data_IF_055744565210
#
_entry.id   IF_055744565210
#
_cell.length_a   1.000
_cell.length_b   1.000
_cell.length_c   1.000
_cell.angle_alpha   90.00
_cell.angle_beta   90.00
_cell.angle_gamma   90.00
#
_symmetry.space_group_name_H-M   'P 1'
#
loop_
_entity.id
_entity.type
_entity.pdbx_description
1 polymer ?
#
# COMPACT_ATOMS: atom_id res chain seq x y z
N UNK A 1 9.06 -7.60 -2.01
CA UNK A 1 9.23 -8.81 -1.14
C UNK A 1 7.92 -8.76 -0.62
N UNK A 2 7.31 -9.81 -0.44
CA UNK A 2 6.06 -9.78 0.09
C UNK A 2 5.65 -10.05 1.38
N UNK A 3 4.96 -9.66 2.51
CA UNK A 3 5.70 -10.20 4.00
C UNK A 3 3.93 -10.40 4.33
N UNK A 4 2.87 -10.24 3.40
CA UNK A 4 1.96 -10.94 3.61
C UNK A 4 1.29 -11.98 2.55
N UNK A 5 0.25 -12.46 2.61
CA UNK A 5 -0.24 -13.37 1.80
C UNK A 5 -1.11 -12.75 0.70
N UNK A 6 -0.47 -12.83 -0.31
CA UNK A 6 -1.02 -12.39 -1.86
C UNK A 6 -1.38 -13.48 -2.47
N UNK A 7 -1.31 -13.61 -3.73
CA UNK A 7 -1.53 -14.68 -4.86
C UNK A 7 0.07 -14.87 -4.92
N UNK A 8 0.01 -16.32 -4.78
CA UNK A 8 1.38 -17.35 -5.48
C UNK A 8 2.22 -17.67 -3.86
N UNK A 9 3.33 -17.97 -4.36
CA UNK A 9 4.13 -18.89 -3.62
C UNK A 9 5.48 -17.91 -3.23
N UNK A 10 4.90 -16.18 -2.91
CA UNK A 10 6.07 -15.08 -2.83
C UNK A 10 5.95 -14.80 -1.74
N UNK A 11 5.63 -15.45 -0.78
CA UNK A 11 5.54 -14.91 0.90
C UNK A 11 6.78 -15.09 1.80
N UNK A 12 7.32 -14.13 2.11
CA UNK A 12 8.16 -13.82 2.96
C UNK A 12 8.01 -13.65 4.08
N UNK A 13 7.32 -14.20 5.47
CA UNK A 13 6.71 -13.73 6.45
C UNK A 13 7.64 -14.13 7.26
N UNK A 14 8.86 -14.35 7.90
CA UNK A 14 9.61 -14.82 9.20
C UNK A 14 10.24 -13.33 8.75
N UNK A 15 10.84 -12.93 10.20
CA UNK A 15 11.70 -11.83 10.50
C UNK A 15 13.39 -12.13 10.02
N UNK A 16 13.60 -13.70 9.97
CA UNK A 16 15.38 -14.33 9.51
C UNK A 16 15.13 -14.51 7.82
N UNK A 17 14.27 -14.44 7.18
CA UNK A 17 14.45 -14.56 5.61
C UNK A 17 14.03 -13.14 5.01
N UNK A 18 13.59 -11.92 6.01
CA UNK A 18 13.38 -10.86 5.42
C UNK A 18 14.93 -10.10 5.99
N UNK A 19 15.61 -10.38 7.38
CA UNK A 19 17.09 -10.07 7.03
C UNK A 19 18.11 -10.42 5.97
N UNK A 20 17.74 -11.89 6.16
CA UNK A 20 18.46 -12.05 4.87
C UNK A 20 18.53 -11.54 3.39
N UNK A 21 17.52 -11.35 3.17
CA UNK A 21 16.98 -10.34 2.02
C UNK A 21 17.80 -9.28 2.07
N UNK A 22 17.82 -8.43 3.39
CA UNK A 22 18.14 -7.46 3.18
C UNK A 22 19.70 -7.35 3.25
N UNK A 23 20.13 -8.20 4.30
CA UNK A 23 21.56 -8.39 4.08
C UNK A 23 22.45 -8.46 2.64
N UNK A 24 21.62 -8.79 2.05
CA UNK A 24 22.08 -9.11 0.47
C UNK A 24 21.84 -8.77 -0.80
N UNK A 25 21.40 -7.46 -0.18
CA UNK A 25 20.66 -6.09 -1.15
C UNK A 25 21.40 -4.79 -1.05
N UNK A 26 21.90 -4.63 -2.06
CA UNK A 26 22.99 -3.64 -2.10
C UNK A 26 22.24 -1.96 -2.18
N UNK A 27 20.73 -2.24 -3.40
CA UNK A 27 19.53 -1.46 -3.87
C UNK A 27 18.92 -1.20 -2.25
N UNK A 28 17.39 0.06 -2.38
CA UNK A 28 16.46 -0.08 -1.77
C UNK A 28 15.65 -1.11 -2.17
N UNK A 29 15.25 -1.94 -1.47
CA UNK A 29 14.31 -3.29 -0.93
C UNK A 29 12.79 -2.46 -1.21
N UNK A 30 11.93 -2.93 -2.22
CA UNK A 30 10.52 -2.83 -1.84
C UNK A 30 9.41 -3.56 -1.46
N UNK A 31 8.95 -3.50 -0.26
CA UNK A 31 8.20 -4.52 0.14
C UNK A 31 6.33 -4.02 0.48
N UNK A 32 5.34 -5.17 -0.08
CA UNK A 32 4.29 -5.23 0.29
C UNK A 32 4.08 -5.78 1.94
N UNK A 33 3.56 -4.91 2.68
CA UNK A 33 4.06 -4.73 3.96
C UNK A 33 2.78 -5.08 4.52
N UNK A 34 2.02 -6.30 4.81
CA UNK A 34 0.77 -6.67 5.90
C UNK A 34 1.74 -7.51 6.52
N UNK A 35 0.91 -8.06 8.16
CA UNK A 35 1.52 -8.64 8.58
C UNK A 35 0.76 -10.51 8.80
N UNK A 36 1.81 -11.21 8.24
CA UNK A 36 0.82 -12.51 7.81
C UNK A 36 0.33 -13.19 9.42
N UNK A 37 0.63 -12.88 10.36
CA UNK A 37 0.67 -13.82 11.28
C UNK A 37 -0.70 -13.02 11.78
N UNK A 38 -0.99 -11.76 11.85
CA UNK A 38 -2.29 -11.23 12.03
C UNK A 38 -3.42 -11.31 11.24
N UNK A 39 -2.66 -11.93 9.90
CA UNK A 39 -3.81 -11.93 8.80
C UNK A 39 -4.31 -13.32 8.88
N UNK A 40 -3.80 -14.50 9.72
CA UNK A 40 -3.98 -15.40 10.10
C UNK A 40 -4.66 -15.21 11.32
N UNK A 41 -4.53 -14.57 12.21
CA UNK A 41 -5.60 -14.72 13.38
C UNK A 41 -6.95 -14.11 13.08
N UNK A 42 -6.82 -13.35 12.22
CA UNK A 42 -7.82 -12.45 11.31
C UNK A 42 -9.04 -13.13 10.81
N UNK A 43 -8.45 -14.59 10.61
CA UNK A 43 -9.10 -15.34 9.26
C UNK A 43 -10.79 -15.45 9.55
N UNK A 44 -10.98 -15.78 10.74
CA UNK A 44 -12.29 -15.46 10.90
C UNK A 44 -13.78 -14.18 10.15
N UNK A 45 -13.09 -13.48 10.04
CA UNK A 45 -13.50 -11.83 9.70
C UNK A 45 -13.24 -11.89 8.79
N UNK A 46 -13.50 -12.46 7.64
CA UNK A 46 -13.50 -13.01 6.11
C UNK A 46 -14.59 -13.93 5.89
N UNK A 47 -15.44 -13.08 5.54
CA UNK A 47 -17.09 -13.27 5.11
C UNK A 47 -17.27 -13.78 4.02
N UNK A 48 -17.84 -14.96 3.33
CA UNK A 48 -18.31 -15.13 2.19
C UNK A 48 -19.36 -14.80 1.46
N UNK A 49 -19.08 -13.78 0.20
CA UNK A 49 -20.15 -13.55 -0.47
C UNK A 49 -20.10 -11.51 0.08
N UNK A 50 -19.09 -11.30 1.44
CA UNK A 50 -19.24 -10.12 1.76
C UNK A 50 -17.60 -9.25 1.59
N UNK A 51 -17.61 -8.41 0.11
CA UNK A 51 -16.20 -8.08 0.00
C UNK A 51 -16.43 -6.38 1.13
N UNK A 52 -17.08 -6.25 1.49
CA UNK A 52 -16.73 -5.48 3.17
C UNK A 52 -16.15 -5.49 4.23
N UNK A 53 -16.64 -7.39 4.17
CA UNK A 53 -15.36 -7.99 5.05
C UNK A 53 -13.56 -7.68 5.30
N UNK A 54 -13.47 -7.62 3.82
CA UNK A 54 -12.14 -7.47 3.06
C UNK A 54 -11.10 -6.48 3.70
N UNK A 55 -11.49 -5.29 4.13
CA UNK A 55 -10.53 -4.00 5.61
C UNK A 55 -10.91 -4.70 6.85
N UNK A 56 -12.14 -5.90 7.06
CA UNK A 56 -12.19 -6.01 8.68
C UNK A 56 -11.15 -7.57 8.87
N UNK A 57 -10.92 -8.40 8.25
CA UNK A 57 -9.99 -9.19 7.89
C UNK A 57 -8.33 -8.77 7.98
N UNK A 58 -8.11 -7.85 6.83
CA UNK A 58 -6.88 -7.36 6.84
C UNK A 58 -7.28 -5.84 7.63
N UNK A 59 -6.75 -5.95 8.71
CA UNK A 59 -7.25 -4.62 9.79
C UNK A 59 -5.76 -3.86 9.61
N UNK A 60 -5.91 -2.46 10.07
CA UNK A 60 -4.95 -1.68 10.47
C UNK A 60 -4.20 -1.92 10.80
N UNK A 61 -3.88 -2.75 12.11
CA UNK A 61 -3.00 -3.42 12.45
C UNK A 61 -2.25 -4.30 11.66
N UNK A 62 -3.01 -5.16 11.23
CA UNK A 62 -1.33 -6.13 10.23
C UNK A 62 -0.65 -5.48 9.29
N UNK A 63 -1.74 -3.93 8.74
CA UNK A 63 -0.12 -3.29 7.78
C UNK A 63 0.72 -2.45 8.83
N UNK A 64 0.34 -1.64 9.79
CA UNK A 64 1.15 -1.37 10.82
C UNK A 64 2.64 -1.69 11.73
N UNK A 65 2.05 -2.71 11.78
CA UNK A 65 2.57 -4.29 12.95
C UNK A 65 3.52 -4.45 11.72
N UNK A 66 3.32 -4.94 10.67
CA UNK A 66 4.53 -5.14 9.90
C UNK A 66 5.43 -4.27 9.10
N UNK A 67 5.02 -2.74 8.97
CA UNK A 67 5.88 -2.30 8.90
C UNK A 67 6.74 -1.59 9.61
N UNK A 68 6.32 -1.32 11.36
CA UNK A 68 6.84 -1.61 12.65
C UNK A 68 8.47 -2.90 12.01
N UNK A 69 7.94 -4.01 11.83
CA UNK A 69 8.92 -5.08 11.99
C UNK A 69 10.05 -4.92 10.91
N UNK A 70 9.35 -4.55 9.54
CA UNK A 70 10.29 -4.59 8.49
C UNK A 70 11.32 -2.98 9.09
N UNK A 71 10.49 -1.87 9.30
CA UNK A 71 11.85 -0.89 9.80
C UNK A 71 13.22 -1.50 10.97
N UNK A 72 12.66 -1.76 11.71
CA UNK A 72 13.37 -2.89 12.96
C UNK A 72 14.26 -3.92 12.45
N UNK A 73 13.93 -4.25 11.16
CA UNK A 73 14.92 -5.40 10.47
C UNK A 73 15.84 -4.47 9.73
N UNK A 74 15.19 -3.61 9.08
CA UNK A 74 16.36 -2.90 8.25
C UNK A 74 17.48 -1.75 8.52
N UNK A 75 17.35 -1.52 10.29
CA UNK A 75 17.98 -0.73 11.14
C UNK A 75 18.93 -1.87 10.84
N UNK A 76 18.32 -2.89 11.55
CA UNK A 76 19.67 -3.90 12.21
C UNK A 76 20.66 -4.75 10.58
N UNK A 77 19.85 -5.03 10.02
CA UNK A 77 20.56 -4.62 8.49
C UNK A 77 21.68 -3.93 7.83
N UNK A 78 21.12 -2.37 8.46
CA UNK A 78 21.81 -1.41 8.06
C UNK A 78 21.43 -0.99 6.21
N UNK A 79 19.96 -1.67 6.04
CA UNK A 79 19.63 -1.61 4.78
C UNK A 79 18.70 -0.50 4.80
N UNK A 80 18.40 0.32 3.23
CA UNK A 80 17.06 0.96 3.44
C UNK A 80 16.10 0.17 2.42
N UNK A 81 14.64 0.47 2.87
CA UNK A 81 13.01 0.09 2.48
C UNK A 81 12.59 1.28 2.02
N UNK A 82 11.78 0.24 1.07
CA UNK A 82 10.40 0.97 0.34
C UNK A 82 9.39 0.55 0.66
N UNK A 83 8.22 1.32 1.77
CA UNK A 83 6.80 0.61 1.78
C UNK A 83 5.87 0.96 0.78
N UNK A 84 5.08 -0.08 -0.02
CA UNK A 84 4.34 0.05 -0.87
C UNK A 84 3.71 0.47 -0.78
N UNK A 85 2.56 1.32 -1.73
CA UNK A 85 1.29 1.48 -1.31
C UNK A 85 0.59 1.37 0.17
N UNK A 86 0.68 2.39 0.47
CA UNK A 86 0.12 2.54 2.13
C UNK A 86 -1.45 3.00 2.14
N UNK A 87 -1.84 1.98 2.96
CA UNK A 87 -2.97 2.16 3.15
C UNK A 87 -3.79 2.80 4.52
N UNK A 88 -2.73 3.18 5.98
CA UNK A 88 -3.07 3.62 7.33
C UNK A 88 -2.86 4.99 7.68
N UNK A 89 -3.84 5.37 8.41
CA UNK A 89 -3.27 6.92 8.75
C UNK A 89 -1.88 6.86 10.05
N UNK A 90 -1.57 5.63 10.31
CA UNK A 90 -0.66 5.06 11.37
C UNK A 90 0.65 4.83 11.03
N UNK A 91 0.63 4.16 10.02
CA UNK A 91 1.24 4.08 8.89
C UNK A 91 2.13 5.91 8.33
N UNK A 92 1.37 6.43 8.08
CA UNK A 92 2.19 7.77 8.16
C UNK A 92 2.83 8.23 9.08
N UNK A 93 2.12 8.52 10.01
CA UNK A 93 2.51 9.00 11.38
C UNK A 93 3.71 8.16 11.89
N UNK A 94 3.49 6.76 11.96
CA UNK A 94 5.17 5.96 11.99
C UNK A 94 6.23 6.58 11.23
N UNK A 95 5.99 6.30 9.75
CA UNK A 95 7.16 6.34 8.84
C UNK A 95 7.73 7.91 8.84
N UNK A 96 6.82 8.92 9.48
CA UNK A 96 7.18 10.58 9.44
C UNK A 96 8.55 10.07 10.15
N UNK A 97 9.02 9.08 11.40
CA UNK A 97 9.80 9.01 12.63
C UNK A 97 10.84 8.56 11.55
N UNK A 98 10.85 7.73 10.69
CA UNK A 98 11.87 6.64 10.04
C UNK A 98 12.18 6.86 8.79
N UNK A 99 12.08 7.97 8.49
CA UNK A 99 12.64 8.79 7.24
C UNK A 99 14.03 8.09 6.46
N UNK A 100 14.65 8.41 7.90
CA UNK A 100 16.21 7.77 8.01
C UNK A 100 16.87 6.52 7.04
N UNK A 101 15.95 5.77 7.27
CA UNK A 101 16.04 4.28 6.31
C UNK A 101 14.96 3.90 5.68
N UNK A 102 13.23 4.38 5.81
CA UNK A 102 11.92 4.31 5.10
C UNK A 102 11.79 5.25 4.22
N UNK A 103 10.83 4.68 2.78
CA UNK A 103 10.35 5.86 2.42
C UNK A 103 8.96 4.59 1.81
N UNK A 104 7.88 5.85 1.54
CA UNK A 104 6.42 5.10 0.83
C UNK A 104 6.21 5.75 -0.43
N UNK A 105 5.34 4.75 -0.92
CA UNK A 105 4.65 5.24 -1.59
C UNK A 105 2.75 5.30 -1.48
N UNK A 106 2.14 6.54 -1.97
CA UNK A 106 0.50 6.08 -2.07
C UNK A 106 0.27 5.68 -3.35
N UNK A 107 -0.99 5.41 -3.39
CA UNK A 107 -1.72 5.15 -4.60
C UNK A 107 -3.40 6.07 -4.73
N UNK A 108 -3.67 6.66 -5.92
CA UNK A 108 -4.79 7.30 -6.44
C UNK A 108 -5.99 6.46 -5.58
N UNK A 109 -5.69 5.31 -5.36
CA UNK A 109 -7.53 4.69 -5.46
C UNK A 109 -7.09 4.63 -3.26
N UNK A 110 -6.30 4.32 -2.54
CA UNK A 110 -6.14 4.45 -1.71
C UNK A 110 -6.29 6.42 -0.98
N UNK A 111 -6.18 7.48 -1.92
CA UNK A 111 -6.34 8.83 -1.56
C UNK A 111 -8.05 9.30 -2.36
N UNK A 112 -8.39 8.24 -2.96
CA UNK A 112 -10.05 8.51 -3.67
C UNK A 112 -11.09 7.89 -2.88
N UNK A 113 -11.00 6.78 -2.54
CA UNK A 113 -12.05 5.34 -2.42
C UNK A 113 -12.05 5.47 -0.60
N UNK A 114 -13.03 4.97 -0.08
CA UNK A 114 -13.56 4.71 1.07
C UNK A 114 -13.94 2.74 1.35
N UNK A 115 -13.83 2.65 2.31
CA UNK A 115 -14.65 1.31 2.96
C UNK A 115 -16.31 1.38 2.43
N UNK A 116 -16.68 2.76 2.54
CA UNK A 116 -17.65 2.97 2.13
C UNK A 116 -18.60 2.54 0.38
N UNK A 117 -17.74 2.66 0.10
CA UNK A 117 -17.82 2.30 -1.41
C UNK A 117 -17.94 1.09 -1.53
N UNK A 118 -17.04 -0.40 -1.18
CA UNK A 118 -17.97 -1.38 -1.16
C UNK A 118 -19.41 -1.57 -1.23
N UNK A 119 -20.08 -0.86 -1.10
CA UNK A 119 -21.67 -0.98 -1.03
C UNK A 119 -22.01 -0.79 -2.27
N UNK A 120 -20.92 -0.36 -3.14
CA UNK A 120 -21.48 0.05 -4.48
C UNK A 120 -20.64 -1.02 -5.76
N UNK A 121 -19.43 -0.94 -5.32
CA UNK A 121 -18.48 -1.13 -6.69
C UNK A 121 -18.28 -2.96 -5.75
N UNK A 122 -18.58 -3.48 -4.39
CA UNK A 122 -17.87 -4.93 -4.33
C UNK A 122 -16.70 -5.11 -4.45
N UNK A 123 -16.73 -6.16 -5.18
CA UNK A 123 -15.19 -6.65 -5.67
C UNK A 123 -14.37 -6.10 -6.45
N UNK A 124 -15.30 -5.29 -7.02
CA UNK A 124 -14.09 -4.43 -8.04
C UNK A 124 -13.11 -3.50 -7.51
N UNK A 125 -13.14 -3.27 -6.04
CA UNK A 125 -12.72 -2.00 -5.18
C UNK A 125 -11.69 -3.31 -4.50
N UNK A 126 -11.35 -4.56 -4.32
CA UNK A 126 -11.25 -5.73 -3.91
C UNK A 126 -9.40 -5.55 -4.08
N UNK A 127 -8.91 -5.52 -2.77
CA UNK A 127 -7.04 -4.73 -3.39
C UNK A 127 -6.68 -5.45 -1.67
N UNK A 128 -5.62 -5.49 -1.47
CA UNK A 128 -4.33 -5.33 -0.98
C UNK A 128 -3.21 -4.56 -1.16
N UNK A 129 -3.21 -3.33 -0.12
CA UNK A 129 -3.89 -3.62 1.03
C UNK A 129 -4.83 -3.05 1.01
N UNK A 130 -5.62 -3.37 1.68
CA UNK A 130 -7.81 -2.77 1.05
C UNK A 130 -8.19 -1.25 1.15
N UNK A 131 -9.08 -0.49 0.57
CA UNK A 131 -9.50 0.18 0.68
C UNK A 131 -10.15 -0.17 1.59
N UNK A 132 -9.94 1.03 2.98
CA UNK A 132 -10.14 1.49 4.42
C UNK A 132 -11.34 2.74 4.88
N UNK A 133 -11.98 2.64 5.82
CA UNK A 133 -12.60 3.92 6.49
C UNK A 133 -11.62 4.99 5.81
N UNK A 134 -12.81 6.13 5.69
CA UNK A 134 -12.45 7.64 5.44
C UNK A 134 -10.93 8.61 5.79
N UNK A 135 -10.98 8.05 7.29
CA UNK A 135 -10.07 8.61 8.08
C UNK A 135 -8.73 7.98 7.85
N UNK A 136 -8.43 6.76 7.26
CA UNK A 136 -7.08 6.57 6.75
C UNK A 136 -6.59 6.93 5.29
N UNK A 137 -7.94 7.31 4.29
CA UNK A 137 -7.85 8.28 3.53
C UNK A 137 -7.04 9.49 3.73
N UNK A 138 -7.67 10.11 4.77
CA UNK A 138 -7.66 11.58 5.08
C UNK A 138 -6.19 11.72 5.39
N UNK A 139 -6.04 10.61 6.36
CA UNK A 139 -4.56 10.28 7.02
C UNK A 139 -2.95 10.48 6.10
N UNK A 140 -3.76 9.69 4.90
CA UNK A 140 -3.28 9.67 3.63
C UNK A 140 -2.78 10.91 2.95
N UNK A 141 -3.59 11.57 2.84
CA UNK A 141 -3.35 13.10 2.60
C UNK A 141 -2.72 13.94 3.44
N UNK A 142 -3.10 13.90 4.71
CA UNK A 142 -2.00 14.68 5.37
C UNK A 142 -0.47 14.35 5.24
N UNK A 143 -0.66 12.73 4.88
CA UNK A 143 1.14 12.53 4.59
C UNK A 143 1.55 12.87 3.54
N UNK A 144 0.80 13.14 2.14
CA UNK A 144 1.24 14.32 1.45
C UNK A 144 1.49 15.49 1.28
N UNK A 145 0.74 15.82 2.38
CA UNK A 145 1.09 17.18 2.79
C UNK A 145 2.12 17.63 3.39
N UNK A 146 2.50 17.22 4.11
CA UNK A 146 4.13 17.11 5.13
C UNK A 146 4.95 16.38 4.16
N UNK A 147 4.65 16.16 3.45
CA UNK A 147 5.36 15.37 2.65
C UNK A 147 6.35 14.34 2.97
N UNK A 148 5.50 13.77 3.87
CA UNK A 148 6.14 12.33 3.92
C UNK A 148 5.94 11.45 2.95
N UNK A 149 5.04 11.03 2.37
CA UNK A 149 4.64 10.30 1.30
C UNK A 149 5.93 10.23 -0.33
N UNK A 150 7.04 9.96 -0.57
CA UNK A 150 7.94 9.82 -1.42
C UNK A 150 6.91 9.53 -2.30
N UNK A 151 6.35 8.94 -2.60
CA UNK A 151 6.17 8.56 -4.66
C UNK A 151 4.84 7.91 -4.59
N UNK A 152 4.18 8.72 -5.96
CA UNK A 152 2.64 8.41 -6.06
C UNK A 152 3.17 6.78 -7.31
N UNK A 153 2.57 5.65 -6.82
CA UNK A 153 2.34 4.40 -7.64
C UNK A 153 0.90 4.40 -7.86
N UNK A 154 0.65 3.31 -9.21
CA UNK A 154 -0.91 2.92 -9.73
C UNK A 154 -1.11 1.70 -8.90
N UNK A 155 -0.21 1.04 -8.39
CA UNK A 155 -0.28 -0.51 -8.28
C UNK A 155 -1.44 -1.15 -9.25
N UNK A 156 -0.63 -0.78 -10.49
CA UNK A 156 -1.59 -1.84 -11.59
C UNK A 156 -1.53 -3.53 -11.73
N UNK A 157 -2.59 -3.91 -10.92
CA UNK A 157 -2.73 -5.27 -11.03
C UNK A 157 -4.20 -5.89 -11.81
N UNK A 158 -4.24 -5.90 -13.13
CA UNK A 158 -5.54 -6.36 -14.32
C UNK A 158 -5.69 -7.75 -13.51
N UNK A 159 -7.22 -7.52 -13.96
CA UNK A 159 -8.00 -8.84 -13.53
C UNK A 159 -9.14 -8.33 -14.51
N UNK A 160 -9.37 -9.75 -15.46
CA UNK A 160 -10.71 -9.84 -16.40
C UNK A 160 -11.96 -9.98 -15.41
N UNK A 161 -12.97 -8.86 -15.77
CA UNK A 161 -13.91 -8.81 -15.37
C UNK A 161 -14.79 -10.11 -14.87
N UNK A 162 -14.96 -11.38 -15.29
CA UNK A 162 -15.12 -12.43 -15.52
C UNK A 162 -14.65 -13.16 -13.95
N UNK A 163 -13.21 -12.80 -13.92
CA UNK A 163 -12.26 -13.31 -12.56
C UNK A 163 -12.84 -12.63 -11.24
N UNK A 164 -13.08 -10.96 -11.33
CA UNK A 164 -13.68 -9.78 -10.39
C UNK A 164 -15.03 -10.51 -10.17
N UNK A 165 -15.92 -10.95 -11.08
CA UNK A 165 -16.86 -11.49 -11.02
C UNK A 165 -17.47 -12.27 -9.66
N UNK A 166 -16.40 -13.13 -9.77
CA UNK A 166 -17.04 -14.30 -8.54
C UNK A 166 -17.14 -13.91 -7.07
N UNK A 167 -17.84 -14.78 -6.50
CA UNK A 167 -18.07 -13.99 -5.08
C UNK A 167 -17.14 -14.01 -4.28
N UNK A 168 -16.78 -12.90 -3.18
CA UNK A 168 -15.95 -13.05 -1.90
C UNK A 168 -15.64 -14.16 -1.76
N UNK A 169 -14.68 -14.65 -1.20
CA UNK A 169 -12.78 -13.77 -1.53
C UNK A 169 -12.36 -14.72 -2.77
N UNK A 170 -13.61 -15.42 -3.44
CA UNK A 170 -12.93 -16.18 -4.97
C UNK A 170 -12.40 -14.84 -6.11
N UNK A 171 -12.79 -13.99 -6.14
CA UNK A 171 -12.64 -12.90 -6.38
C UNK A 171 -11.01 -12.60 -6.33
N UNK A 172 -10.05 -12.12 -7.17
CA UNK A 172 -8.74 -11.63 -6.99
C UNK A 172 -8.69 -9.75 -6.55
N UNK A 173 -8.06 -10.06 -5.62
CA UNK A 173 -7.45 -8.57 -4.85
C UNK A 173 -6.54 -7.74 -6.14
N UNK A 174 -7.16 -6.93 -6.71
CA UNK A 174 -6.50 -5.65 -8.17
C UNK A 174 -7.50 -5.48 -8.41
N UNK A 175 -6.64 -3.55 -8.54
CA UNK A 175 -7.69 -2.82 -9.46
C UNK A 175 -6.39 -2.49 -10.85
N UNK A 176 -7.21 -2.02 -11.77
CA UNK A 176 -6.66 -0.90 -13.34
C UNK A 176 -5.95 -0.25 -12.62
N UNK A 177 -5.32 1.26 -12.83
CA UNK A 177 -4.59 2.22 -12.05
C UNK A 177 -4.13 3.52 -13.10
N UNK A 178 -3.35 2.23 -13.84
CA UNK A 178 -2.13 3.25 -14.90
C UNK A 178 -2.36 4.33 -15.36
N UNK A 179 -4.05 3.74 -16.80
CA UNK A 179 -4.44 4.93 -17.18
C UNK A 179 -4.83 5.80 -16.64
N UNK A 180 -5.49 5.72 -14.72
CA UNK A 180 -6.30 6.74 -14.75
C UNK A 180 -5.59 7.44 -13.41
N UNK A 181 -4.53 7.10 -13.32
CA UNK A 181 -3.78 8.02 -12.46
C UNK A 181 -3.53 9.15 -12.38
N UNK A 182 -3.18 9.84 -13.88
CA UNK A 182 -3.33 11.26 -13.63
C UNK A 182 -4.48 11.79 -13.82
N UNK A 183 -5.55 11.78 -14.85
CA UNK A 183 -6.61 12.00 -14.75
C UNK A 183 -7.26 12.27 -13.35
N UNK A 184 -7.17 11.29 -12.59
CA UNK A 184 -7.49 11.08 -10.77
C UNK A 184 -6.63 11.96 -10.14
N UNK A 185 -5.18 12.24 -10.25
CA UNK A 185 -4.26 13.32 -9.51
C UNK A 185 -5.00 14.50 -10.15
N UNK A 186 -4.84 14.64 -11.10
CA UNK A 186 -5.37 15.92 -11.87
C UNK A 186 -6.84 17.07 -11.20
N UNK A 187 -8.04 15.74 -11.10
CA UNK A 187 -9.18 16.15 -10.31
C UNK A 187 -8.98 16.54 -8.67
N UNK A 188 -7.72 15.64 -7.91
CA UNK A 188 -7.20 16.27 -6.94
C UNK A 188 -6.72 17.72 -6.65
N UNK A 189 -5.73 17.82 -7.88
CA UNK A 189 -5.15 19.05 -7.94
C UNK A 189 -5.88 20.30 -8.24
N UNK A 190 -7.01 19.98 -8.96
CA UNK A 190 -8.31 21.24 -9.68
C UNK A 190 -9.02 21.23 -8.20
N UNK A 191 -9.21 20.23 -7.14
CA UNK A 191 -10.26 20.42 -5.56
C UNK A 191 -9.45 20.93 -5.01
N UNK A 192 -7.90 21.78 -5.00
CA UNK A 192 -7.00 21.89 -4.01
C UNK A 192 -6.35 20.97 -3.37
N UNK A 193 -6.37 19.35 -3.20
CA UNK A 193 -6.11 18.74 -2.75
C UNK A 193 -3.94 18.79 -2.34
N UNK A 194 -3.77 19.34 -3.57
CA UNK A 194 -2.26 19.41 -3.64
C UNK A 194 -1.80 19.95 -4.87
N UNK A 195 -0.63 20.24 -5.37
CA UNK A 195 -0.62 21.16 -6.48
C UNK A 195 0.02 20.36 -7.43
N UNK A 196 0.14 21.11 -8.46
CA UNK A 196 0.67 20.30 -9.49
C UNK A 196 1.76 19.99 -9.27
N UNK A 197 2.75 21.08 -9.50
CA UNK A 197 4.20 20.91 -8.61
C UNK A 197 4.41 19.68 -8.32
N UNK A 198 3.73 19.67 -6.47
CA UNK A 198 3.97 18.18 -6.07
C UNK A 198 3.26 16.90 -6.39
N UNK A 199 2.37 17.31 -7.22
CA UNK A 199 1.74 15.88 -8.40
C UNK A 199 3.23 14.93 -8.77
N UNK A 200 3.60 16.28 -10.14
CA UNK A 200 4.64 15.99 -10.40
C UNK A 200 6.11 15.49 -9.54
N UNK A 201 6.41 16.11 -8.78
CA UNK A 201 7.34 15.60 -7.94
C UNK A 201 7.08 14.13 -7.40
N UNK A 202 5.70 14.12 -6.99
CA UNK A 202 5.32 12.72 -6.25
C UNK A 202 5.66 11.67 -7.55
N UNK A 203 5.17 11.80 -8.68
CA UNK A 203 5.00 10.82 -10.14
C UNK A 203 6.35 10.94 -10.66
N UNK A 204 7.12 11.64 -10.60
CA UNK A 204 8.34 11.52 -10.98
C UNK A 204 9.69 11.60 -10.59
N UNK A 205 9.55 12.77 -9.88
CA UNK A 205 11.10 13.06 -9.39
C UNK A 205 11.63 12.41 -7.63
N UNK A 206 9.94 12.08 -7.35
CA UNK A 206 10.30 10.91 -6.04
C UNK A 206 10.79 9.84 -6.85
N UNK A 207 10.41 8.75 -7.61
CA UNK A 207 10.83 7.50 -7.94
C UNK A 207 12.64 8.04 -8.27
N UNK A 208 12.82 9.16 -9.02
CA UNK A 208 13.57 9.19 -9.44
C UNK A 208 14.94 9.24 -8.30
N UNK A 209 14.85 10.33 -7.36
CA UNK A 209 15.45 10.29 -6.00
C UNK A 209 15.52 9.02 -5.36
N UNK A 210 14.30 8.11 -5.34
CA UNK A 210 14.65 6.93 -4.12
C UNK A 210 14.63 6.07 -5.02
N UNK A 211 14.78 5.40 -5.72
CA UNK A 211 15.84 4.44 -7.06
C UNK A 211 16.70 4.17 -7.88
N UNK A 212 16.75 5.90 -7.93
CA UNK A 212 18.30 6.40 -8.43
C UNK A 212 17.98 5.67 -10.30
N UNK A 213 17.06 5.64 -10.61
CA UNK A 213 16.47 5.70 -12.34
C UNK A 213 17.48 6.10 -13.19
N UNK A 214 18.02 7.15 -13.30
CA UNK A 214 19.12 7.82 -14.24
C UNK A 214 20.13 8.48 -13.34
N UNK A 215 21.40 8.70 -13.99
CA UNK A 215 22.26 9.60 -13.20
C UNK A 215 22.70 10.53 -14.75
#
# INVERSE_FOLDING_TARGET
VFMGSSTGDLLVEDDESVASILRNTRRRAAFHSEDEFRLRERLGERIEGDPASHPVWRDEIAALRCTERLVRIARKARARIHVLHISTAEEIVFLEQHKDVATCEATPHHLTLSADDYAQLGTLIQMNPPVRASRHRDGIWHGIAQGIVDVLGSDHAPHTLAEKAKPYPASPSGMTGVQTLVPIMLDHVSAGRLTLQRFVDLSSHGPQRIFGMAR
#
